data_IF_101865518974
#
_entry.id   IF_101865518974
#
_cell.length_a   1.000
_cell.length_b   1.000
_cell.length_c   1.000
_cell.angle_alpha   90.00
_cell.angle_beta   90.00
_cell.angle_gamma   90.00
#
_symmetry.space_group_name_H-M   'P 1'
#
loop_
_entity.id
_entity.type
_entity.pdbx_description
1 polymer ?
#
# COMPACT_ATOMS: atom_id res chain seq x y z
N UNK A 1 -18.16 -1.92 23.75
CA UNK A 1 -17.50 -1.74 22.13
C UNK A 1 -18.01 -3.14 21.41
N UNK A 2 -18.76 -3.17 20.29
CA UNK A 2 -19.31 -3.89 19.35
C UNK A 2 -17.83 -3.94 18.30
N UNK A 3 -17.62 -5.35 18.90
CA UNK A 3 -16.45 -5.57 17.70
C UNK A 3 -17.12 -6.10 16.61
N UNK A 4 -16.97 -5.05 15.07
CA UNK A 4 -17.92 -4.97 14.00
C UNK A 4 -16.92 -6.42 13.54
N UNK A 5 -17.63 -7.43 13.47
CA UNK A 5 -16.80 -8.76 12.90
C UNK A 5 -17.52 -8.23 11.24
N UNK A 6 -16.58 -7.59 10.56
CA UNK A 6 -16.90 -7.81 8.98
C UNK A 6 -16.53 -9.59 8.59
N UNK A 7 -17.67 -10.34 7.68
CA UNK A 7 -17.45 -11.55 7.26
C UNK A 7 -16.72 -11.44 6.00
N UNK A 8 -15.90 -13.01 6.27
CA UNK A 8 -14.92 -12.80 5.16
C UNK A 8 -15.23 -12.84 3.38
N UNK A 9 -16.87 -12.59 3.49
CA UNK A 9 -17.11 -12.30 2.48
C UNK A 9 -17.04 -10.67 1.91
N UNK A 10 -17.39 -9.82 2.71
CA UNK A 10 -17.26 -8.26 2.77
C UNK A 10 -15.95 -8.17 2.74
N UNK A 11 -14.97 -8.48 3.59
CA UNK A 11 -13.55 -8.35 3.43
C UNK A 11 -12.86 -8.61 2.11
N UNK A 12 -13.05 -9.71 1.08
CA UNK A 12 -12.63 -9.97 -0.09
C UNK A 12 -13.29 -9.02 -1.24
N UNK A 13 -15.00 -8.62 -0.71
CA UNK A 13 -15.34 -8.15 -1.80
C UNK A 13 -15.31 -6.28 -1.54
N UNK A 14 -14.60 -5.57 -0.44
CA UNK A 14 -13.52 -4.77 -0.80
C UNK A 14 -12.81 -4.98 -0.64
N UNK A 15 -12.13 -5.68 -0.76
CA UNK A 15 -10.68 -5.62 -1.00
C UNK A 15 -10.52 -5.60 -2.57
N UNK A 16 -11.64 -6.28 -3.66
CA UNK A 16 -11.27 -6.31 -5.08
C UNK A 16 -11.74 -5.25 -5.13
N UNK A 17 -12.97 -4.83 -4.93
CA UNK A 17 -13.37 -3.12 -4.91
C UNK A 17 -12.49 -2.02 -5.30
N UNK A 18 -11.45 -2.51 -3.70
CA UNK A 18 -10.69 -1.32 -3.98
C UNK A 18 -9.48 -1.20 -4.97
N UNK A 19 -8.89 -2.31 -4.96
CA UNK A 19 -8.07 -3.01 -5.90
C UNK A 19 -8.53 -2.58 -7.54
N UNK A 20 -9.81 -3.23 -7.67
CA UNK A 20 -10.24 -3.12 -9.25
C UNK A 20 -10.25 -1.24 -9.18
N UNK A 21 -10.30 -0.45 -8.70
CA UNK A 21 -10.75 1.29 -9.17
C UNK A 21 -9.18 1.79 -8.46
N UNK A 22 -8.98 0.96 -7.40
CA UNK A 22 -7.30 1.99 -7.49
C UNK A 22 -6.54 1.33 -8.66
N UNK A 23 -6.24 0.39 -9.49
CA UNK A 23 -6.01 -0.17 -10.91
C UNK A 23 -6.28 0.31 -12.07
N UNK A 24 -7.95 0.76 -11.95
CA UNK A 24 -8.58 1.22 -12.98
C UNK A 24 -8.42 2.79 -12.90
N UNK A 25 -7.99 3.81 -11.96
CA UNK A 25 -7.63 4.93 -11.67
C UNK A 25 -6.05 5.31 -12.09
N UNK A 26 -4.77 4.24 -10.98
CA UNK A 26 -3.70 4.28 -11.15
C UNK A 26 -2.91 4.12 -12.17
N UNK A 27 -3.61 2.89 -13.17
CA UNK A 27 -2.89 2.63 -14.31
C UNK A 27 -2.88 3.60 -15.35
N UNK A 28 -4.13 3.91 -15.96
CA UNK A 28 -4.34 4.98 -17.02
C UNK A 28 -3.69 6.22 -16.77
N UNK A 29 -3.38 6.63 -15.52
CA UNK A 29 -2.71 7.96 -14.79
C UNK A 29 -1.69 7.77 -14.87
N UNK A 30 -0.42 6.42 -14.86
CA UNK A 30 0.45 6.28 -14.70
C UNK A 30 1.11 6.03 -16.04
N UNK A 31 0.43 5.73 -17.43
CA UNK A 31 0.34 5.04 -18.28
C UNK A 31 0.45 6.66 -18.83
N UNK A 32 -0.01 7.71 -18.97
CA UNK A 32 -0.17 8.76 -19.18
C UNK A 32 1.58 9.54 -18.93
N UNK A 33 1.74 9.42 -17.18
CA UNK A 33 3.25 9.74 -17.08
C UNK A 33 4.40 9.17 -17.49
N UNK A 34 4.47 7.71 -17.63
CA UNK A 34 5.31 7.18 -18.32
C UNK A 34 5.44 7.11 -19.47
N UNK A 35 4.38 6.95 -20.29
CA UNK A 35 4.24 6.56 -21.99
C UNK A 35 4.19 5.24 -21.98
N UNK A 36 3.77 4.43 -21.27
CA UNK A 36 3.62 2.89 -21.63
C UNK A 36 2.28 2.16 -21.07
N UNK A 37 2.03 1.21 -21.44
CA UNK A 37 0.70 0.43 -21.76
C UNK A 37 0.29 0.83 -20.46
N UNK A 38 -1.18 0.72 -20.30
CA UNK A 38 -2.26 0.63 -19.37
C UNK A 38 -2.24 -0.72 -18.91
N UNK A 39 -2.12 -1.59 -19.21
CA UNK A 39 -1.72 -3.18 -18.84
C UNK A 39 -0.35 -3.38 -18.20
N UNK A 40 0.80 -2.56 -18.77
CA UNK A 40 1.77 -3.00 -18.15
C UNK A 40 2.11 -2.40 -16.60
N UNK A 41 1.62 -0.91 -16.63
CA UNK A 41 1.57 -0.14 -15.68
C UNK A 41 0.23 -0.69 -14.73
N UNK A 42 -0.69 -1.61 -14.91
CA UNK A 42 -1.03 -2.36 -13.79
C UNK A 42 -0.69 -3.25 -13.59
N UNK A 43 0.56 -3.95 -14.15
CA UNK A 43 1.16 -5.35 -13.45
C UNK A 43 2.38 -4.70 -12.66
N UNK A 44 2.76 -3.79 -13.35
CA UNK A 44 3.75 -2.90 -12.56
C UNK A 44 3.20 -2.60 -10.98
N UNK A 45 1.87 -1.81 -11.00
CA UNK A 45 1.38 -1.37 -9.48
C UNK A 45 0.93 -2.62 -8.62
N UNK A 46 0.18 -4.12 -9.10
CA UNK A 46 0.19 -5.43 -7.75
C UNK A 46 1.31 -5.54 -7.95
N UNK A 47 2.27 -5.59 -8.77
CA UNK A 47 4.08 -6.03 -8.34
C UNK A 47 4.56 -5.74 -7.24
N UNK A 48 4.40 -3.88 -7.11
CA UNK A 48 4.82 -3.03 -5.97
C UNK A 48 3.97 -3.06 -4.79
N UNK A 49 2.40 -3.17 -5.05
CA UNK A 49 1.68 -4.29 -4.02
C UNK A 49 1.67 -4.95 -3.18
N UNK A 50 2.19 -6.38 -4.14
CA UNK A 50 2.57 -7.16 -3.54
C UNK A 50 4.38 -7.34 -2.42
N UNK A 51 5.00 -6.73 -3.55
CA UNK A 51 6.66 -6.64 -2.94
C UNK A 51 6.44 -5.57 -1.60
N UNK A 52 5.23 -4.74 -1.35
CA UNK A 52 4.74 -4.37 -0.02
C UNK A 52 4.47 -5.16 0.74
N UNK A 53 3.38 -5.32 0.69
CA UNK A 53 3.06 -6.59 1.28
C UNK A 53 4.08 -8.01 2.04
N UNK A 54 4.86 -8.50 0.86
CA UNK A 54 6.05 -9.31 1.51
C UNK A 54 7.16 -8.66 2.18
N UNK A 55 7.34 -7.72 2.41
CA UNK A 55 8.03 -6.58 2.72
C UNK A 55 7.95 -6.02 4.65
N UNK A 56 6.48 -5.71 4.60
CA UNK A 56 5.79 -5.35 5.34
C UNK A 56 5.72 -6.50 6.28
N UNK A 57 5.50 -7.99 5.81
CA UNK A 57 5.49 -9.33 6.29
C UNK A 57 6.68 -9.53 7.40
N UNK A 58 7.86 -9.66 6.38
CA UNK A 58 9.04 -9.78 6.39
C UNK A 58 10.17 -8.75 7.83
N UNK A 59 9.73 -6.85 8.01
CA UNK A 59 10.56 -6.46 8.32
C UNK A 59 9.86 -6.38 9.68
N UNK A 60 8.06 -6.63 10.16
CA UNK A 60 7.62 -6.69 11.21
C UNK A 60 7.96 -7.97 11.77
N UNK A 61 8.40 -9.12 11.22
CA UNK A 61 8.87 -10.29 11.62
C UNK A 61 10.83 -10.07 12.31
N UNK A 62 11.34 -9.26 11.35
CA UNK A 62 12.63 -9.28 11.65
C UNK A 62 12.71 -8.26 13.16
N UNK A 63 11.85 -7.10 12.94
CA UNK A 63 11.54 -6.27 14.41
C UNK A 63 11.34 -7.00 15.49
N UNK A 64 10.10 -7.32 15.22
CA UNK A 64 9.74 -8.47 16.24
C UNK A 64 10.62 -9.39 17.05
N UNK A 65 11.55 -10.14 15.80
CA UNK A 65 12.72 -10.55 16.80
C UNK A 65 13.69 -10.10 17.56
N UNK A 66 13.71 -8.70 16.79
CA UNK A 66 14.74 -7.93 17.43
C UNK A 66 14.34 -7.61 18.93
N UNK A 67 13.12 -7.49 18.63
CA UNK A 67 12.99 -6.38 20.42
C UNK A 67 12.35 -8.42 21.90
N UNK A 68 12.39 -9.07 20.91
CA UNK A 68 12.23 -10.43 21.19
C UNK A 68 13.47 -11.03 22.22
N UNK A 69 14.57 -10.05 21.06
CA UNK A 69 15.91 -10.74 21.51
C UNK A 69 16.32 -9.75 22.42
N UNK A 70 16.34 -8.34 22.24
CA UNK A 70 16.44 -7.27 23.05
C UNK A 70 16.01 -6.59 24.27
N UNK A 71 14.43 -6.77 24.11
CA UNK A 71 13.81 -6.89 25.20
C UNK A 71 13.32 -5.09 25.27
N UNK A 72 13.62 -4.50 24.50
CA UNK A 72 13.52 -2.72 24.61
C UNK A 72 12.30 -2.46 24.45
N UNK A 73 11.87 -1.67 25.82
CA UNK A 73 10.40 -0.61 25.53
C UNK A 73 10.29 -0.25 24.14
N UNK A 74 8.93 0.15 23.56
CA UNK A 74 8.42 0.15 22.28
C UNK A 74 8.27 1.90 22.57
N UNK A 75 9.28 2.79 22.62
CA UNK A 75 8.93 3.96 23.18
C UNK A 75 8.37 5.13 21.82
N UNK A 76 8.10 6.10 21.93
CA UNK A 76 7.76 6.89 20.63
C UNK A 76 8.70 6.91 19.77
N UNK A 77 9.99 6.86 20.62
CA UNK A 77 11.93 7.38 19.12
C UNK A 77 11.74 5.73 18.58
N UNK A 78 11.53 4.92 19.22
CA UNK A 78 11.21 3.60 18.64
C UNK A 78 10.67 2.89 17.51
N UNK A 79 9.56 3.76 17.50
CA UNK A 79 8.49 3.66 16.54
C UNK A 79 9.12 4.49 15.60
N UNK A 80 9.39 5.90 15.78
CA UNK A 80 9.58 6.45 14.67
C UNK A 80 10.85 5.86 13.89
N UNK A 81 11.86 5.40 14.49
CA UNK A 81 12.71 4.75 14.12
C UNK A 81 12.24 3.15 13.47
N UNK A 82 11.37 2.59 13.72
CA UNK A 82 10.69 1.30 13.05
C UNK A 82 10.04 1.98 11.78
N UNK A 83 9.61 3.00 11.63
CA UNK A 83 8.94 3.69 10.52
C UNK A 83 9.59 4.17 9.52
N UNK A 84 10.81 4.85 10.00
CA UNK A 84 11.28 5.87 9.52
C UNK A 84 12.76 4.19 8.56
N UNK A 85 12.65 3.01 9.16
CA UNK A 85 13.56 2.17 8.69
C UNK A 85 12.14 1.17 7.49
N UNK A 86 11.23 1.08 7.71
CA UNK A 86 10.29 0.69 7.26
C UNK A 86 10.32 1.21 5.71
N UNK A 87 10.18 2.17 5.81
CA UNK A 87 9.88 2.99 4.65
C UNK A 87 11.35 2.99 3.49
N UNK A 88 12.28 3.48 4.34
CA UNK A 88 13.48 3.72 3.89
C UNK A 88 14.05 2.51 3.25
N UNK A 89 13.81 0.91 3.88
CA UNK A 89 14.21 -0.26 3.45
C UNK A 89 13.00 -0.47 2.17
N UNK A 90 11.46 0.06 2.08
CA UNK A 90 11.15 -0.35 0.89
C UNK A 90 11.35 0.32 0.13
N UNK A 91 11.49 1.91 -0.18
CA UNK A 91 12.47 2.50 -1.11
C UNK A 91 13.57 2.14 -1.85
N UNK A 92 14.36 1.08 -1.16
CA UNK A 92 15.47 0.53 -1.26
C UNK A 92 15.48 -0.59 -2.56
N UNK A 93 14.33 -1.24 -2.03
CA UNK A 93 14.21 -2.26 -2.70
C UNK A 93 12.74 -2.21 -4.05
N UNK A 94 11.94 -1.38 -3.71
CA UNK A 94 10.79 -0.64 -4.71
C UNK A 94 11.66 0.45 -5.73
N UNK A 95 12.00 1.20 -5.60
CA UNK A 95 12.73 2.54 -6.45
C UNK A 95 13.22 1.42 -7.59
N UNK A 96 14.53 0.71 -7.31
CA UNK A 96 15.55 0.50 -8.10
C UNK A 96 14.54 -0.73 -9.02
N UNK A 97 13.63 -1.60 -9.00
CA UNK A 97 12.71 -2.13 -9.30
C UNK A 97 12.22 -1.71 -10.30
N UNK A 98 11.56 -0.48 -9.59
CA UNK A 98 10.32 0.60 -10.68
C UNK A 98 11.64 0.96 -11.66
N UNK A 99 12.90 1.57 -11.40
CA UNK A 99 13.67 2.62 -12.20
C UNK A 99 13.97 1.19 -13.70
N UNK A 100 14.12 -0.07 -12.90
CA UNK A 100 14.53 -1.05 -13.49
C UNK A 100 13.10 -1.28 -14.86
N UNK A 101 12.33 -1.44 -14.33
CA UNK A 101 10.94 -1.40 -15.16
C UNK A 101 10.27 -0.69 -15.86
N UNK A 102 10.66 0.13 -15.76
CA UNK A 102 10.37 1.79 -16.53
C UNK A 102 11.65 2.10 -17.59
N UNK A 103 12.79 1.23 -17.28
CA UNK A 103 13.85 1.92 -18.25
C UNK A 103 14.41 3.11 -17.38
N UNK A 104 14.43 3.71 -16.78
CA UNK A 104 14.32 5.02 -16.22
C UNK A 104 15.17 5.83 -14.81
N UNK A 105 15.60 6.54 -14.79
CA UNK A 105 16.66 6.79 -13.69
C UNK A 105 15.93 6.59 -12.60
N UNK A 106 17.21 6.73 -11.45
CA UNK A 106 16.29 6.65 -9.86
C UNK A 106 15.40 7.70 -9.62
N UNK A 107 15.58 8.93 -9.80
CA UNK A 107 15.03 10.03 -9.65
C UNK A 107 13.55 9.82 -10.35
N UNK A 108 13.36 9.66 -11.33
CA UNK A 108 12.04 9.75 -12.02
C UNK A 108 11.54 8.29 -11.16
N UNK A 109 12.16 7.80 -11.05
CA UNK A 109 11.43 6.05 -10.16
C UNK A 109 10.53 6.57 -8.93
N UNK A 110 12.01 7.32 -8.55
CA UNK A 110 11.58 8.05 -6.65
C UNK A 110 10.04 8.61 -6.92
N UNK A 111 10.38 9.46 -7.75
CA UNK A 111 9.19 10.93 -7.45
C UNK A 111 8.25 10.13 -8.39
N UNK A 112 8.23 8.92 -9.30
CA UNK A 112 6.90 8.55 -9.83
C UNK A 112 6.28 7.10 -8.62
N UNK A 113 6.89 6.96 -7.54
CA UNK A 113 6.47 6.43 -6.35
C UNK A 113 6.33 7.15 -5.16
N UNK A 114 6.88 8.29 -5.60
CA UNK A 114 6.29 8.90 -4.59
C UNK A 114 4.81 9.33 -4.95
N UNK A 115 4.66 10.18 -6.30
CA UNK A 115 3.60 10.76 -6.59
C UNK A 115 2.15 9.16 -6.56
N UNK A 116 2.63 8.30 -6.69
CA UNK A 116 1.50 6.56 -6.55
C UNK A 116 1.08 6.85 -5.03
N UNK A 117 2.24 6.69 -3.53
CA UNK A 117 1.72 6.59 -2.76
C UNK A 117 0.48 7.86 -2.35
N UNK A 118 0.89 9.37 -2.97
CA UNK A 118 0.07 10.58 -2.77
C UNK A 118 -0.64 10.40 -3.33
N UNK A 119 -1.05 9.55 -4.41
CA UNK A 119 -2.46 8.95 -4.86
C UNK A 119 -2.78 8.26 -3.95
N UNK A 120 -2.40 7.20 -3.65
CA UNK A 120 -2.90 5.85 -2.81
C UNK A 120 -3.70 6.58 -1.80
N UNK A 121 -3.41 7.15 -0.85
CA UNK A 121 -3.30 7.76 0.59
C UNK A 121 -4.65 8.38 0.63
N UNK A 122 -4.89 9.68 -0.40
CA UNK A 122 -6.90 10.13 0.04
C UNK A 122 -7.49 9.46 -0.86
N UNK A 123 -6.91 8.44 -1.93
CA UNK A 123 -7.60 7.54 -2.40
C UNK A 123 -8.42 6.73 -1.56
N UNK A 124 -7.39 5.99 -0.81
CA UNK A 124 -8.04 5.04 0.48
C UNK A 124 -8.71 5.52 1.14
N UNK A 125 -8.73 6.51 1.96
CA UNK A 125 -9.35 7.57 2.67
C UNK A 125 -10.71 7.15 2.00
N UNK A 126 -10.82 8.14 0.85
CA UNK A 126 -12.36 8.55 0.48
C UNK A 126 -13.16 7.34 0.13
N UNK A 127 -12.26 6.04 0.06
CA UNK A 127 -13.21 5.02 -0.91
C UNK A 127 -13.04 4.39 0.77
N UNK A 128 -12.40 4.22 1.64
CA UNK A 128 -13.13 3.61 3.07
C UNK A 128 -14.32 4.49 3.20
N UNK A 129 -14.19 6.03 3.95
CA UNK A 129 -15.71 6.83 3.81
C UNK A 129 -16.68 6.17 2.99
N UNK A 130 -16.11 6.10 1.81
CA UNK A 130 -17.48 6.08 1.10
C UNK A 130 -18.37 4.21 1.28
N UNK A 131 -17.43 3.50 1.25
CA UNK A 131 -17.69 1.86 1.78
C UNK A 131 -18.36 2.34 3.19
N UNK A 132 -17.76 2.45 3.69
CA UNK A 132 -18.28 3.09 5.17
C UNK A 132 -19.73 3.28 5.48
N UNK A 133 -20.16 4.74 4.85
CA UNK A 133 -21.22 5.11 4.66
C UNK A 133 -22.49 4.34 3.92
N UNK A 134 -21.94 3.35 2.72
CA UNK A 134 -22.66 2.81 2.19
C UNK A 134 -23.02 1.73 2.56
N UNK A 135 -22.08 0.96 3.81
CA UNK A 135 -22.50 0.05 4.53
C UNK A 135 -23.38 -0.11 5.55
N UNK A 136 -23.28 1.35 5.82
CA UNK A 136 -24.24 1.77 7.11
C UNK A 136 -25.87 2.02 6.03
N UNK A 137 -25.79 2.29 4.66
CA UNK A 137 -26.68 2.46 4.28
C UNK A 137 -27.68 1.24 4.03
N UNK A 138 -26.78 0.16 3.51
CA UNK A 138 -27.76 -1.27 3.14
C UNK A 138 -27.68 -2.23 4.38
N UNK A 139 -27.11 -2.16 5.38
CA UNK A 139 -27.07 -2.97 6.67
C UNK A 139 -26.92 -2.09 7.83
N UNK A 140 -28.71 -1.71 7.93
CA UNK A 140 -28.96 -1.38 9.36
C UNK A 140 -28.59 -2.12 10.45
N UNK A 141 -27.86 -1.60 11.36
CA UNK A 141 -27.79 -2.33 12.65
C UNK A 141 -29.14 -2.75 13.54
N UNK A 142 -29.79 -3.73 12.65
CA UNK A 142 -30.78 -3.91 13.67
C UNK A 142 -30.36 -4.25 15.37
#
# INVERSE_FOLDING_TARGET
MQVYQRSIKERIVHALLFEILAIGISAPLAAWLTGKSIVSMGILTAVIAFMAIVWNMLYNWMFDNLQNRYRFERTVWIRMLHACGFELGLILVAVPFVAWWLDATLLYALITDIGLVLFYLPYAFFFNLGYDKLRERFIPSA
#
